data_IF_120182802732
#
_entry.id   IF_120182802732
#
_cell.length_a   1.000
_cell.length_b   1.000
_cell.length_c   1.000
_cell.angle_alpha   90.00
_cell.angle_beta   90.00
_cell.angle_gamma   90.00
#
_symmetry.space_group_name_H-M   'P 1'
#
loop_
_entity.id
_entity.type
_entity.pdbx_description
1 polymer ?
#
# COMPACT_ATOMS: atom_id res chain seq x y z
N UNK A 1 -15.94 -7.08 2.69
CA UNK A 1 -16.55 -5.82 3.37
C UNK A 1 -16.79 -4.48 2.50
N UNK A 2 -17.87 -4.05 2.22
CA UNK A 2 -17.85 -2.73 1.51
C UNK A 2 -16.61 -1.64 1.89
N UNK A 3 -15.95 -1.13 0.57
CA UNK A 3 -15.75 0.43 0.81
C UNK A 3 -16.28 1.02 2.18
N UNK A 4 -15.12 1.24 3.08
CA UNK A 4 -15.71 2.05 3.85
C UNK A 4 -15.79 3.38 3.55
N UNK A 5 -16.53 4.23 2.91
CA UNK A 5 -17.05 5.68 3.12
C UNK A 5 -16.26 6.24 4.05
N UNK A 6 -15.31 6.93 4.20
CA UNK A 6 -15.12 8.26 5.17
C UNK A 6 -16.00 8.54 5.54
N UNK A 7 -16.23 9.42 6.99
CA UNK A 7 -17.30 9.57 7.01
C UNK A 7 -17.23 10.84 8.51
N UNK A 8 -17.48 11.80 8.04
CA UNK A 8 -17.40 13.08 9.20
C UNK A 8 -18.71 13.11 10.27
N UNK A 9 -18.53 12.96 11.53
CA UNK A 9 -19.66 13.96 12.14
C UNK A 9 -19.73 14.68 12.65
N UNK A 10 -20.81 15.83 12.46
CA UNK A 10 -20.71 17.17 13.28
C UNK A 10 -21.62 16.93 14.56
N UNK A 11 -20.71 16.58 15.68
CA UNK A 11 -21.84 16.81 17.08
C UNK A 11 -21.31 18.30 17.61
N UNK A 12 -21.85 19.34 17.29
CA UNK A 12 -21.70 20.52 17.73
C UNK A 12 -23.25 21.42 18.43
N UNK A 13 -22.80 21.58 19.53
CA UNK A 13 -24.08 21.87 20.06
C UNK A 13 -24.67 23.25 20.06
N UNK A 14 -23.44 24.13 19.83
CA UNK A 14 -23.96 25.57 19.41
C UNK A 14 -24.15 25.73 17.78
N UNK A 15 -25.38 26.17 17.74
CA UNK A 15 -26.23 26.42 16.68
C UNK A 15 -24.93 27.09 15.49
N UNK A 16 -24.90 28.13 15.77
CA UNK A 16 -24.32 29.41 14.85
C UNK A 16 -22.58 29.19 14.62
N UNK A 17 -21.64 27.77 15.45
CA UNK A 17 -20.68 27.47 15.20
C UNK A 17 -20.53 26.11 14.58
N UNK A 18 -21.92 25.42 14.57
CA UNK A 18 -22.70 24.31 13.68
C UNK A 18 -22.12 24.71 12.13
N UNK A 19 -22.88 25.99 12.11
CA UNK A 19 -22.85 26.32 10.90
C UNK A 19 -21.39 26.48 9.70
N UNK A 20 -20.95 27.00 10.90
CA UNK A 20 -19.39 27.77 10.46
C UNK A 20 -18.53 26.37 10.05
N UNK A 21 -18.97 25.32 11.00
CA UNK A 21 -18.30 23.90 10.97
C UNK A 21 -18.33 23.45 9.59
N UNK A 22 -19.78 23.21 9.43
CA UNK A 22 -20.64 22.36 8.61
C UNK A 22 -20.17 23.35 6.88
N UNK A 23 -19.94 24.68 7.12
CA UNK A 23 -19.47 25.47 5.79
C UNK A 23 -17.81 24.28 5.23
N UNK A 24 -17.23 24.64 6.79
CA UNK A 24 -15.96 24.16 6.47
C UNK A 24 -15.44 22.50 6.18
N UNK A 25 -16.52 21.52 6.98
CA UNK A 25 -16.49 20.38 6.37
C UNK A 25 -17.42 20.10 5.52
N UNK A 26 -17.76 20.91 4.46
CA UNK A 26 -18.98 20.82 2.86
C UNK A 26 -18.10 20.90 2.10
N UNK A 27 -16.87 21.74 1.96
CA UNK A 27 -15.27 22.23 1.26
C UNK A 27 -14.67 20.37 0.82
N UNK A 28 -14.63 19.66 2.19
CA UNK A 28 -14.48 18.02 1.72
C UNK A 28 -15.50 17.33 1.15
N UNK A 29 -15.10 16.63 0.05
CA UNK A 29 -15.49 15.26 -1.13
C UNK A 29 -16.25 14.61 -0.34
N UNK A 30 -16.26 14.59 0.99
CA UNK A 30 -16.96 13.19 1.89
C UNK A 30 -18.49 13.46 2.20
N UNK A 31 -18.92 12.52 2.94
CA UNK A 31 -20.60 12.26 3.14
C UNK A 31 -20.29 13.11 4.78
N UNK A 32 -20.87 13.96 5.19
CA UNK A 32 -20.96 14.79 6.07
C UNK A 32 -22.07 14.50 7.00
N UNK A 33 -22.52 14.11 7.85
CA UNK A 33 -23.19 14.09 8.69
C UNK A 33 -23.77 14.76 10.40
N UNK A 34 -24.46 15.65 10.44
CA UNK A 34 -24.77 16.35 11.23
C UNK A 34 -25.62 15.70 12.36
N UNK A 35 -24.94 15.66 13.51
CA UNK A 35 -25.82 14.63 14.62
C UNK A 35 -26.53 16.19 16.44
N UNK A 36 -27.50 16.37 15.70
CA UNK A 36 -28.25 17.71 16.31
C UNK A 36 -28.60 16.96 17.89
N UNK A 37 -28.90 15.42 17.87
CA UNK A 37 -29.69 15.13 19.34
C UNK A 37 -28.59 14.06 19.85
N UNK A 38 -27.56 14.71 21.47
CA UNK A 38 -26.88 13.98 21.84
C UNK A 38 -27.52 12.38 21.69
N UNK A 39 -28.78 12.33 22.08
CA UNK A 39 -29.44 10.70 22.31
C UNK A 39 -29.03 9.83 20.93
N UNK A 40 -28.69 10.73 19.73
CA UNK A 40 -28.44 9.60 18.62
C UNK A 40 -26.73 9.60 18.74
N UNK A 41 -26.12 9.93 19.03
CA UNK A 41 -24.58 10.08 19.34
C UNK A 41 -24.20 8.67 19.41
N UNK A 42 -24.94 7.66 20.05
CA UNK A 42 -24.57 6.10 19.95
C UNK A 42 -24.35 5.09 18.99
N UNK A 43 -25.77 5.79 18.18
CA UNK A 43 -25.49 5.08 16.91
C UNK A 43 -24.86 5.62 15.55
N UNK A 44 -24.38 6.94 15.72
CA UNK A 44 -23.76 7.98 14.38
C UNK A 44 -22.39 7.95 15.14
N UNK A 45 -21.89 8.34 15.99
CA UNK A 45 -20.10 8.72 16.55
C UNK A 45 -19.28 7.34 16.34
N UNK A 46 -19.60 6.01 16.40
CA UNK A 46 -19.15 4.94 16.25
C UNK A 46 -18.62 4.71 14.74
N UNK A 47 -19.21 4.80 13.90
CA UNK A 47 -19.50 4.70 12.50
C UNK A 47 -18.57 6.29 11.70
N UNK A 48 -18.48 6.93 12.61
CA UNK A 48 -17.81 8.29 11.72
C UNK A 48 -16.05 8.09 11.67
N UNK A 49 -15.35 8.39 10.55
CA UNK A 49 -14.06 8.48 10.46
C UNK A 49 -13.23 9.68 10.83
N UNK A 50 -14.07 10.56 11.58
CA UNK A 50 -13.69 11.83 12.27
C UNK A 50 -14.79 12.54 13.19
N UNK A 51 -14.88 12.74 14.02
CA UNK A 51 -15.93 13.67 15.11
C UNK A 51 -15.60 14.81 15.13
N UNK A 52 -16.20 16.14 14.77
CA UNK A 52 -16.37 17.44 15.17
C UNK A 52 -17.16 17.67 16.53
N UNK A 53 -16.36 18.63 17.87
CA UNK A 53 -17.22 18.53 18.95
C UNK A 53 -16.77 20.01 19.50
N UNK A 54 -17.95 20.50 20.21
CA UNK A 54 -17.15 22.05 20.94
C UNK A 54 -17.48 21.40 22.30
N UNK A 55 -17.40 22.36 23.15
CA UNK A 55 -17.55 22.18 24.54
C UNK A 55 -18.55 21.70 25.20
N UNK A 56 -20.00 21.89 24.43
CA UNK A 56 -21.64 21.08 24.90
C UNK A 56 -21.30 19.98 24.83
N UNK A 57 -20.94 19.02 23.72
CA UNK A 57 -20.96 17.88 23.66
C UNK A 57 -19.76 16.92 23.64
N UNK A 58 -18.99 17.55 24.07
CA UNK A 58 -16.90 16.87 24.68
C UNK A 58 -17.21 15.64 25.35
N UNK A 59 -17.86 16.01 26.65
CA UNK A 59 -18.35 15.08 27.65
C UNK A 59 -19.13 13.83 27.08
N UNK A 60 -19.98 13.91 26.03
CA UNK A 60 -20.80 12.98 25.61
C UNK A 60 -20.23 12.22 23.97
N UNK A 61 -19.38 13.06 23.70
CA UNK A 61 -18.24 12.33 22.54
C UNK A 61 -17.57 11.46 23.23
N UNK A 62 -16.79 11.92 24.18
CA UNK A 62 -16.00 11.15 24.59
C UNK A 62 -16.52 9.35 24.98
N UNK A 63 -17.63 9.53 25.45
CA UNK A 63 -18.03 8.17 25.72
C UNK A 63 -18.68 7.39 24.44
N UNK A 64 -18.55 7.93 23.74
CA UNK A 64 -19.02 7.19 22.19
C UNK A 64 -18.38 7.28 20.56
N UNK A 65 -17.85 8.43 20.45
CA UNK A 65 -16.77 8.44 19.64
C UNK A 65 -15.44 7.36 19.85
N UNK A 66 -14.74 6.55 19.05
CA UNK A 66 -13.87 5.79 19.00
C UNK A 66 -12.86 6.45 18.03
N UNK A 67 -13.28 7.36 17.12
CA UNK A 67 -12.86 7.95 16.08
C UNK A 67 -12.36 9.28 16.51
N UNK A 68 -10.74 9.87 16.07
CA UNK A 68 -10.12 11.40 15.89
C UNK A 68 -11.06 12.35 16.25
N UNK A 69 -10.98 12.99 17.00
CA UNK A 69 -11.99 14.13 17.44
C UNK A 69 -11.37 15.55 17.47
N UNK A 70 -11.87 16.67 16.26
CA UNK A 70 -11.51 17.45 16.57
C UNK A 70 -12.41 18.73 17.41
N UNK A 71 -11.65 19.41 18.37
CA UNK A 71 -12.65 19.94 18.93
C UNK A 71 -12.53 21.66 18.44
N UNK A 72 -13.90 22.41 18.28
CA UNK A 72 -14.12 23.65 17.87
C UNK A 72 -14.73 24.52 18.87
N UNK A 73 -14.24 26.12 18.61
CA UNK A 73 -15.02 27.15 19.71
C UNK A 73 -15.40 28.51 18.69
N UNK A 74 -15.73 29.14 18.89
CA UNK A 74 -16.69 30.07 18.00
C UNK A 74 -15.07 31.23 18.31
N UNK A 75 -14.83 31.90 17.62
CA UNK A 75 -14.19 33.12 17.86
C UNK A 75 -14.85 34.61 18.63
N UNK A 76 -14.01 35.44 19.56
CA UNK A 76 -12.44 34.83 19.83
C UNK A 76 -11.64 34.04 20.17
N UNK A 77 -12.29 32.64 20.53
CA UNK A 77 -11.88 32.27 22.10
C UNK A 77 -12.60 32.86 23.10
N UNK A 78 -11.01 31.99 24.18
CA UNK A 78 -10.30 31.05 24.27
C UNK A 78 -10.57 29.39 24.07
N UNK A 79 -9.55 29.10 23.74
CA UNK A 79 -10.16 27.34 23.30
C UNK A 79 -9.98 27.13 24.47
N UNK A 80 -11.31 26.08 25.20
CA UNK A 80 -11.17 25.42 26.63
C UNK A 80 -10.48 24.37 26.42
N UNK A 81 -9.30 24.53 26.70
CA UNK A 81 -8.87 23.07 26.75
C UNK A 81 -8.58 21.68 28.05
N UNK A 82 -9.80 22.59 28.85
CA UNK A 82 -10.29 20.81 29.88
C UNK A 82 -11.58 20.41 29.00
N UNK A 83 -12.30 21.13 28.48
CA UNK A 83 -12.75 20.71 27.53
C UNK A 83 -12.63 20.00 26.10
N UNK A 84 -11.91 20.21 25.72
CA UNK A 84 -11.08 19.36 24.73
C UNK A 84 -10.13 18.05 25.03
N UNK A 85 -9.82 18.67 26.17
CA UNK A 85 -8.87 17.16 26.67
C UNK A 85 -9.89 16.11 27.12
N UNK A 86 -11.25 16.10 27.80
CA UNK A 86 -12.04 15.15 27.71
C UNK A 86 -12.56 14.88 26.96
N UNK A 87 -12.81 15.14 25.73
CA UNK A 87 -13.60 14.78 24.10
C UNK A 87 -11.71 13.80 23.80
N UNK A 88 -10.68 13.63 24.19
CA UNK A 88 -9.85 13.39 23.56
C UNK A 88 -9.69 14.03 22.37
N UNK A 89 -9.69 15.39 21.83
CA UNK A 89 -9.06 16.07 20.63
C UNK A 89 -7.72 15.90 20.56
N UNK A 90 -7.63 15.53 19.35
CA UNK A 90 -6.62 15.43 18.40
C UNK A 90 -6.01 17.08 18.00
N UNK A 91 -7.05 17.55 18.15
CA UNK A 91 -6.86 19.53 17.33
C UNK A 91 -8.10 19.80 17.65
N UNK A 92 -7.59 21.21 18.07
CA UNK A 92 -8.27 22.45 18.41
C UNK A 92 -8.27 23.69 17.80
N UNK A 93 -9.50 23.96 17.38
CA UNK A 93 -10.18 25.17 16.37
C UNK A 93 -10.44 26.24 16.91
N UNK A 94 -10.00 27.44 16.35
CA UNK A 94 -11.10 28.86 16.67
C UNK A 94 -11.84 29.50 15.11
N UNK A 95 -12.84 28.76 15.16
CA UNK A 95 -14.11 28.89 13.89
C UNK A 95 -14.66 30.44 13.79
N UNK A 96 -14.70 31.00 13.22
CA UNK A 96 -13.67 30.85 11.65
C UNK A 96 -12.82 31.37 11.34
N UNK A 97 -12.10 31.81 12.37
CA UNK A 97 -10.49 32.17 11.83
C UNK A 97 -9.50 31.01 11.40
N UNK A 98 -9.20 29.97 11.88
CA UNK A 98 -8.83 28.75 11.32
C UNK A 98 -9.80 27.97 10.94
N UNK A 99 -10.60 28.24 9.81
CA UNK A 99 -11.31 27.78 9.07
C UNK A 99 -10.52 26.50 7.76
N UNK A 100 -9.63 27.43 7.80
CA UNK A 100 -8.34 26.74 6.72
C UNK A 100 -7.67 25.88 6.98
N UNK A 101 -6.94 25.89 8.04
CA UNK A 101 -6.85 25.08 9.23
C UNK A 101 -7.45 23.73 9.79
N UNK A 102 -9.31 23.80 10.02
CA UNK A 102 -9.90 22.75 10.40
C UNK A 102 -10.18 21.93 9.12
N UNK A 103 -10.14 22.56 7.87
CA UNK A 103 -10.55 21.91 6.51
C UNK A 103 -9.43 21.17 6.16
N UNK A 104 -7.85 21.44 6.38
CA UNK A 104 -6.78 20.91 5.78
C UNK A 104 -6.77 19.83 6.90
N UNK A 105 -7.14 19.97 8.16
CA UNK A 105 -7.16 18.52 9.10
C UNK A 105 -8.16 17.53 8.88
N UNK A 106 -9.49 18.13 8.28
CA UNK A 106 -10.49 17.44 8.25
C UNK A 106 -9.91 16.37 6.67
N UNK A 107 -9.35 17.20 6.19
CA UNK A 107 -8.70 16.71 4.46
C UNK A 107 -7.64 15.55 4.51
N UNK A 108 -6.88 15.89 5.56
CA UNK A 108 -5.55 14.94 6.02
C UNK A 108 -6.19 13.26 6.55
N UNK A 109 -7.37 14.02 7.64
CA UNK A 109 -8.00 12.55 7.85
C UNK A 109 -9.29 11.74 6.83
N UNK A 110 -9.29 12.76 5.72
CA UNK A 110 -10.41 12.35 4.97
C UNK A 110 -9.37 11.45 3.41
N UNK A 111 -8.50 11.95 3.16
CA UNK A 111 -7.50 11.28 2.77
C UNK A 111 -7.32 9.96 2.86
N UNK A 112 -7.47 9.15 1.77
CA UNK A 112 -7.27 7.10 1.99
C UNK A 112 -5.87 7.59 2.95
N UNK A 113 -5.99 6.67 4.71
CA UNK A 113 -5.17 6.84 4.87
C UNK A 113 -4.12 6.40 4.76
N UNK A 114 -3.11 7.14 4.22
CA UNK A 114 -1.65 6.66 3.89
C UNK A 114 -1.02 6.35 4.80
N UNK A 115 -1.22 4.93 4.52
CA UNK A 115 -0.23 4.13 5.70
C UNK A 115 0.72 5.29 6.28
N UNK A 116 1.32 5.41 7.22
CA UNK A 116 2.66 5.75 7.56
C UNK A 116 3.75 4.60 7.73
N UNK A 117 3.61 4.75 5.55
CA UNK A 117 5.21 3.87 5.53
C UNK A 117 6.13 4.75 5.09
N UNK A 118 7.38 4.73 5.34
CA UNK A 118 8.26 5.23 4.44
C UNK A 118 8.20 5.11 3.37
N UNK A 119 8.80 5.60 2.05
CA UNK A 119 9.02 4.91 0.88
C UNK A 119 9.94 4.08 1.06
N UNK A 120 9.49 3.08 0.82
CA UNK A 120 9.86 1.53 0.63
C UNK A 120 10.26 1.27 -0.73
N UNK A 121 11.14 -0.03 -0.50
CA UNK A 121 12.06 -0.62 -1.97
C UNK A 121 11.89 -2.46 -1.88
N UNK A 122 11.06 -3.19 -1.88
CA UNK A 122 11.17 -4.40 -1.86
C UNK A 122 11.22 -5.29 -3.19
N UNK A 123 12.23 -6.29 -3.20
CA UNK A 123 12.51 -6.93 -4.13
C UNK A 123 11.56 -8.22 -4.38
N UNK A 124 10.75 -9.28 -5.40
CA UNK A 124 10.55 -10.27 -5.18
C UNK A 124 11.51 -11.78 -5.85
N UNK A 125 11.26 -12.02 -5.50
CA UNK A 125 12.61 -13.20 -6.48
C UNK A 125 12.20 -14.42 -6.13
N UNK A 126 12.14 -15.47 -7.07
CA UNK A 126 11.85 -16.81 -7.47
C UNK A 126 13.43 -17.93 -6.99
N UNK A 127 12.98 -18.74 -5.81
CA UNK A 127 14.08 -19.45 -5.65
C UNK A 127 14.36 -20.74 -7.22
N UNK A 128 12.75 -20.66 -7.70
CA UNK A 128 12.94 -21.69 -8.82
C UNK A 128 11.50 -21.01 -9.95
N UNK A 129 11.78 -21.66 -11.32
CA UNK A 129 10.79 -21.35 -11.84
C UNK A 129 9.54 -22.03 -11.70
N UNK A 130 8.22 -20.95 -12.12
CA UNK A 130 7.15 -20.92 -12.17
C UNK A 130 6.72 -21.20 -10.67
N UNK A 131 7.72 -20.47 -9.73
CA UNK A 131 7.17 -20.56 -8.24
C UNK A 131 5.62 -19.67 -7.75
N UNK A 132 5.51 -18.53 -8.29
CA UNK A 132 4.27 -17.35 -8.82
C UNK A 132 5.35 -16.41 -8.14
N UNK A 133 6.25 -16.34 -8.60
CA UNK A 133 7.14 -14.63 -8.36
C UNK A 133 6.36 -13.54 -8.59
N UNK A 134 6.28 -13.36 -9.87
CA UNK A 134 5.41 -12.32 -10.80
C UNK A 134 3.80 -12.46 -9.43
N UNK A 135 3.07 -12.96 -9.26
CA UNK A 135 1.69 -13.54 -8.63
C UNK A 135 2.21 -13.09 -7.26
N UNK A 136 2.96 -12.84 -6.38
CA UNK A 136 2.88 -12.51 -5.43
C UNK A 136 3.36 -11.12 -5.32
N UNK A 137 3.99 -10.77 -6.14
CA UNK A 137 4.61 -9.50 -6.49
C UNK A 137 3.84 -8.16 -6.30
N UNK A 138 2.36 -8.90 -7.55
CA UNK A 138 1.89 -8.31 -7.87
C UNK A 138 0.76 -7.76 -6.80
N UNK A 139 0.51 -9.13 -5.62
CA UNK A 139 -0.39 -9.13 -4.57
C UNK A 139 0.51 -7.90 -3.51
N UNK A 140 1.83 -8.55 -3.36
CA UNK A 140 2.49 -7.65 -2.35
C UNK A 140 2.64 -6.29 -2.58
N UNK A 141 2.61 -5.80 -3.59
CA UNK A 141 1.90 -4.37 -4.12
C UNK A 141 1.12 -3.96 -3.76
N UNK A 142 0.13 -4.96 -3.99
CA UNK A 142 -1.24 -4.57 -4.03
C UNK A 142 -1.62 -4.23 -2.52
N UNK A 143 -1.12 -5.16 -1.54
CA UNK A 143 -1.64 -5.31 0.27
C UNK A 143 -0.75 -3.99 0.51
N UNK A 144 0.48 -3.52 0.23
CA UNK A 144 1.35 -2.51 0.65
C UNK A 144 1.06 -1.23 0.81
N UNK A 145 -0.08 -1.68 -0.54
CA UNK A 145 -0.68 0.07 -1.14
C UNK A 145 0.71 0.68 -1.90
N UNK A 146 1.40 0.20 -2.85
CA UNK A 146 2.64 0.39 -3.24
C UNK A 146 2.08 1.24 -4.35
N UNK A 147 2.80 2.46 -4.79
CA UNK A 147 2.92 3.43 -5.90
C UNK A 147 2.97 2.39 -6.69
N UNK A 148 4.16 1.71 -7.32
CA UNK A 148 4.75 0.94 -8.53
C UNK A 148 5.15 -0.37 -8.15
N UNK A 149 4.50 -1.16 -9.03
CA UNK A 149 5.00 -2.31 -9.47
C UNK A 149 6.01 -2.41 -10.28
N UNK A 150 7.28 -2.27 -10.60
CA UNK A 150 8.22 -2.76 -11.46
C UNK A 150 8.91 -4.21 -12.04
N UNK A 151 8.42 -4.62 -13.28
CA UNK A 151 8.66 -5.67 -14.01
C UNK A 151 10.16 -5.48 -14.34
N UNK A 152 11.36 -5.79 -13.04
CA UNK A 152 12.19 -5.59 -13.25
C UNK A 152 13.27 -6.87 -14.10
N UNK A 153 12.64 -8.26 -13.89
CA UNK A 153 13.05 -9.63 -14.76
C UNK A 153 13.24 -9.09 -16.32
N UNK A 154 14.79 -9.56 -16.84
CA UNK A 154 14.88 -9.49 -18.05
C UNK A 154 14.41 -10.18 -19.49
N UNK A 155 13.51 -10.93 -18.73
CA UNK A 155 12.60 -11.99 -19.48
C UNK A 155 11.18 -12.10 -19.57
N UNK A 156 10.45 -11.66 -19.22
CA UNK A 156 9.09 -10.97 -18.77
C UNK A 156 7.88 -10.66 -19.43
N UNK A 157 6.91 -12.26 -19.50
CA UNK A 157 5.78 -11.78 -20.51
C UNK A 157 4.92 -10.46 -20.32
N UNK A 158 5.40 -9.94 -19.28
CA UNK A 158 4.66 -8.38 -18.83
C UNK A 158 3.42 -8.55 -17.54
N UNK A 159 3.41 -7.83 -16.44
CA UNK A 159 3.04 -7.69 -15.18
C UNK A 159 1.69 -6.69 -15.39
N UNK A 160 1.18 -6.05 -16.80
CA UNK A 160 -0.06 -5.83 -17.11
C UNK A 160 -0.79 -6.85 -17.65
N UNK A 161 -0.22 -7.67 -18.57
CA UNK A 161 -1.39 -8.93 -18.30
C UNK A 161 -1.27 -9.79 -17.31
N UNK A 162 -0.57 -9.89 -16.18
CA UNK A 162 -0.77 -10.46 -15.20
C UNK A 162 -2.05 -9.69 -13.98
N UNK A 163 -2.00 -8.29 -14.25
CA UNK A 163 -2.83 -7.19 -13.40
C UNK A 163 -3.81 -7.23 -14.31
N UNK A 164 -4.69 -7.50 -15.40
CA UNK A 164 -5.35 -7.73 -16.18
C UNK A 164 -6.15 -6.40 -16.97
N UNK A 165 -4.72 -5.46 -16.80
CA UNK A 165 -5.05 -3.78 -17.73
C UNK A 165 -3.87 -3.46 -19.01
N UNK A 166 -3.40 -4.73 -19.32
CA UNK A 166 -2.96 -4.71 -20.63
C UNK A 166 -3.53 -3.73 -21.65
N UNK A 167 -4.97 -3.54 -21.70
CA UNK A 167 -5.23 -2.44 -22.22
C UNK A 167 -5.10 -1.36 -22.17
N UNK A 168 -4.78 -0.85 -20.71
CA UNK A 168 -4.77 0.10 -20.23
C UNK A 168 -3.23 1.56 -20.90
N UNK A 169 -3.61 2.34 -21.34
CA UNK A 169 -2.75 3.42 -21.67
C UNK A 169 -1.70 3.42 -21.25
N UNK A 170 -0.35 3.24 -21.52
CA UNK A 170 0.78 3.82 -20.51
C UNK A 170 2.30 3.71 -21.01
N UNK A 171 3.23 4.17 -20.84
CA UNK A 171 4.39 3.82 -21.07
C UNK A 171 4.86 2.31 -20.66
N UNK A 172 5.28 1.32 -21.33
CA UNK A 172 6.11 0.28 -20.88
C UNK A 172 7.67 0.46 -21.23
N UNK A 173 8.65 -0.78 -20.82
CA UNK A 173 9.82 -0.44 -20.73
C UNK A 173 10.30 0.16 -22.15
N UNK A 174 9.97 -0.13 -23.41
CA UNK A 174 10.73 0.51 -24.79
C UNK A 174 10.44 1.95 -24.66
N UNK A 175 9.11 2.35 -23.93
CA UNK A 175 8.83 3.98 -24.40
C UNK A 175 9.51 4.30 -23.01
N UNK A 176 10.03 4.15 -22.43
CA UNK A 176 10.90 4.33 -21.14
C UNK A 176 12.84 4.68 -21.82
N UNK A 177 12.69 3.96 -23.13
CA UNK A 177 14.12 3.73 -23.21
C UNK A 177 14.80 5.27 -23.44
N UNK A 178 14.15 5.77 -24.55
CA UNK A 178 14.77 7.54 -24.50
C UNK A 178 14.61 8.07 -23.61
N UNK A 179 16.11 9.05 -23.51
CA UNK A 179 15.43 10.08 -22.40
C UNK A 179 16.97 10.00 -22.09
N UNK A 180 17.65 10.98 -21.25
CA UNK A 180 18.49 11.13 -19.99
C UNK A 180 18.48 11.53 -19.14
N UNK A 181 19.03 11.90 -18.30
CA UNK A 181 19.16 12.07 -17.15
C UNK A 181 18.25 11.93 -15.50
N UNK A 182 17.61 12.36 -14.53
CA UNK A 182 16.64 11.97 -13.78
C UNK A 182 15.66 11.89 -13.93
N UNK A 183 14.72 10.58 -13.71
CA UNK A 183 13.36 10.29 -13.80
C UNK A 183 12.03 11.11 -12.14
N UNK A 184 11.55 11.60 -11.99
CA UNK A 184 10.62 11.73 -10.91
C UNK A 184 9.83 10.58 -11.34
N UNK A 185 9.52 10.18 -9.85
CA UNK A 185 8.79 9.29 -9.49
C UNK A 185 7.14 9.51 -9.78
N UNK A 186 6.65 10.87 -10.02
CA UNK A 186 5.46 10.95 -9.36
C UNK A 186 5.43 11.08 -11.64
N UNK A 187 6.06 11.58 -11.87
CA UNK A 187 6.35 11.47 -13.39
C UNK A 187 6.01 10.16 -13.80
N UNK A 188 6.74 9.31 -13.53
CA UNK A 188 7.06 7.60 -13.80
C UNK A 188 5.37 7.06 -13.69
N UNK A 189 5.35 7.63 -11.86
CA UNK A 189 4.07 6.85 -12.04
C UNK A 189 2.58 7.57 -12.52
N UNK A 190 2.55 8.49 -13.24
CA UNK A 190 1.57 8.81 -14.20
C UNK A 190 1.75 8.12 -15.47
N UNK A 191 2.97 7.78 -15.97
CA UNK A 191 3.30 7.67 -17.34
C UNK A 191 2.82 6.12 -17.40
N UNK A 192 2.92 5.06 -16.47
CA UNK A 192 2.74 3.64 -16.68
C UNK A 192 0.96 3.38 -16.30
N UNK A 193 1.02 2.25 -17.31
CA UNK A 193 -0.70 1.96 -16.80
C UNK A 193 -1.00 1.59 -15.49
N UNK A 194 -2.23 1.51 -14.94
CA UNK A 194 -2.67 1.40 -13.40
C UNK A 194 -3.64 0.68 -12.97
N UNK A 195 -3.74 -0.27 -12.01
CA UNK A 195 -4.77 -0.86 -11.41
C UNK A 195 -5.16 0.14 -10.10
N UNK A 196 -6.39 0.60 -10.17
CA UNK A 196 -6.35 1.56 -8.91
C UNK A 196 -5.33 2.82 -9.38
N UNK A 197 -4.20 2.76 -7.94
CA UNK A 197 -3.60 3.32 -7.80
C UNK A 197 -2.20 2.67 -7.85
N UNK A 198 -1.88 1.26 -8.22
CA UNK A 198 -0.86 0.84 -8.58
C UNK A 198 -0.66 1.02 -9.99
N UNK A 199 0.93 2.08 -10.44
CA UNK A 199 0.74 1.73 -11.37
C UNK A 199 1.88 0.36 -11.94
N UNK A 200 1.65 0.51 -13.02
CA UNK A 200 2.90 -1.05 -13.36
C UNK A 200 3.73 -1.03 -14.82
N UNK A 201 5.22 -1.22 -14.60
CA UNK A 201 6.10 -0.72 -15.58
C UNK A 201 6.05 -2.02 -16.01
N UNK A 202 5.64 -2.61 -16.88
CA UNK A 202 5.89 -3.45 -17.25
C UNK A 202 6.50 -3.99 -18.48
N UNK A 203 7.23 -4.77 -19.31
CA UNK A 203 7.55 -5.42 -20.10
C UNK A 203 6.75 -5.13 -21.68
N UNK A 204 7.47 -5.23 -22.60
CA UNK A 204 6.27 -5.02 -24.10
C UNK A 204 6.67 -6.25 -24.65
N UNK A 205 5.43 -6.18 -25.51
CA UNK A 205 5.32 -7.23 -26.57
C UNK A 205 6.35 -7.09 -27.67
N UNK A 206 7.00 -6.28 -27.70
CA UNK A 206 7.86 -5.77 -28.72
C UNK A 206 9.34 -6.20 -28.90
N UNK A 207 9.56 -7.29 -29.84
CA UNK A 207 10.66 -8.05 -29.35
C UNK A 207 12.32 -6.77 -29.33
N UNK A 208 12.25 -5.30 -29.24
CA UNK A 208 13.02 -4.57 -29.82
C UNK A 208 13.58 -3.76 -28.34
N UNK A 209 12.91 -4.08 -27.36
CA UNK A 209 13.30 -3.51 -26.20
C UNK A 209 12.49 -3.79 -25.19
N UNK A 210 13.50 -4.93 -24.25
CA UNK A 210 13.41 -5.63 -23.37
C UNK A 210 14.20 -4.88 -22.00
N UNK A 211 14.07 -5.19 -20.38
CA UNK A 211 14.49 -4.40 -19.24
C UNK A 211 16.13 -4.41 -19.80
N UNK A 212 16.61 -5.92 -19.90
CA UNK A 212 17.69 -6.12 -20.15
C UNK A 212 18.87 -4.87 -21.52
N UNK A 213 17.90 -4.35 -22.22
CA UNK A 213 18.40 -4.02 -23.76
C UNK A 213 18.61 -2.19 -23.36
N UNK A 214 18.01 -1.99 -22.17
CA UNK A 214 18.15 -0.56 -21.72
C UNK A 214 19.44 -0.27 -21.15
N UNK A 215 19.54 1.04 -21.23
CA UNK A 215 21.39 1.30 -20.76
C UNK A 215 21.38 1.33 -19.70
N UNK A 216 22.40 0.99 -18.89
CA UNK A 216 22.39 0.35 -17.49
C UNK A 216 22.00 1.25 -16.31
N UNK A 217 22.73 2.85 -16.91
CA UNK A 217 22.48 4.17 -16.41
C UNK A 217 20.95 4.36 -16.62
N UNK A 218 19.98 4.26 -17.44
CA UNK A 218 18.77 4.66 -17.57
C UNK A 218 17.86 3.40 -17.23
N UNK A 219 17.98 2.62 -16.76
CA UNK A 219 17.56 1.20 -15.96
C UNK A 219 17.45 2.24 -14.68
N UNK A 220 18.75 2.04 -14.09
CA UNK A 220 19.05 2.37 -12.42
C UNK A 220 18.38 3.58 -12.46
N UNK A 221 18.30 4.89 -12.95
CA UNK A 221 17.31 6.57 -13.06
C UNK A 221 15.60 5.57 -13.05
N UNK A 222 14.87 4.84 -13.57
CA UNK A 222 13.63 4.42 -13.37
C UNK A 222 13.72 3.81 -12.43
N UNK A 223 14.54 2.99 -12.31
CA UNK A 223 14.66 2.17 -10.59
C UNK A 223 14.49 2.84 -9.66
N UNK A 224 15.77 4.17 -9.24
CA UNK A 224 15.50 5.21 -7.90
C UNK A 224 14.46 5.81 -7.97
N UNK A 225 13.79 6.06 -9.52
CA UNK A 225 12.42 6.80 -9.12
C UNK A 225 11.05 5.94 -8.89
N UNK A 226 11.16 4.63 -8.82
CA UNK A 226 10.02 3.78 -8.64
C UNK A 226 10.06 4.31 -7.11
N UNK A 227 11.77 3.38 -6.87
CA UNK A 227 11.92 3.31 -4.80
C UNK A 227 11.80 4.73 -3.99
N UNK A 228 12.11 6.13 -4.98
CA UNK A 228 11.61 7.35 -4.21
C UNK A 228 9.99 7.72 -4.76
N UNK A 229 9.33 6.90 -4.78
CA UNK A 229 7.64 7.10 -4.58
C UNK A 229 7.60 7.02 -3.18
N UNK A 230 6.51 7.81 -2.97
CA UNK A 230 5.97 8.15 -1.53
C UNK A 230 5.24 6.93 -0.91
N UNK A 231 4.53 6.07 -2.05
CA UNK A 231 3.72 5.14 -1.43
C UNK A 231 4.63 4.13 -1.26
N UNK A 232 6.36 4.00 -2.22
CA UNK A 232 6.82 2.60 -1.92
C UNK A 232 6.52 1.77 -3.23
N UNK A 233 7.67 1.23 -3.55
CA UNK A 233 7.32 0.28 -4.87
C UNK A 233 8.07 -1.11 -4.40
N UNK A 234 7.44 -2.21 -5.54
CA UNK A 234 7.90 -3.64 -5.36
C UNK A 234 8.61 -4.04 -6.82
N UNK A 235 9.45 -4.75 -6.83
CA UNK A 235 10.34 -5.29 -8.30
C UNK A 235 10.06 -6.68 -8.08
N UNK A 236 9.62 -7.38 -9.25
CA UNK A 236 9.42 -8.45 -9.63
C UNK A 236 11.06 -8.66 -10.78
N UNK A 237 11.79 -9.54 -9.39
CA UNK A 237 12.84 -9.25 -10.13
C UNK A 237 13.96 -10.73 -10.37
N UNK A 238 14.50 -10.85 -11.20
CA UNK A 238 15.82 -12.49 -11.22
C UNK A 238 16.75 -12.21 -10.17
N UNK A 239 16.80 -13.40 -9.83
CA UNK A 239 17.62 -13.53 -8.47
C UNK A 239 19.19 -13.00 -9.07
N UNK A 240 19.45 -13.27 -10.16
CA UNK A 240 20.96 -12.29 -10.98
C UNK A 240 21.10 -10.96 -10.69
N UNK A 241 19.84 -10.20 -11.44
CA UNK A 241 19.79 -9.06 -11.24
C UNK A 241 18.57 -7.49 -10.18
N UNK A 242 18.61 -8.26 -9.00
CA UNK A 242 17.95 -7.54 -8.24
C UNK A 242 18.62 -5.94 -7.90
N UNK A 243 17.75 -5.11 -8.03
CA UNK A 243 17.77 -3.73 -8.09
C UNK A 243 18.62 -3.22 -6.82
N UNK A 244 20.03 -2.38 -7.27
CA UNK A 244 20.62 -2.50 -6.24
C UNK A 244 20.01 -0.88 -4.96
N UNK A 245 18.60 -0.66 -5.60
CA UNK A 245 18.32 0.58 -4.52
C UNK A 245 16.39 -0.26 -3.91
N UNK A 246 16.74 -1.85 -4.14
CA UNK A 246 15.77 -2.34 -3.05
C UNK A 246 16.39 -2.42 -1.86
N UNK A 247 16.09 -2.03 -0.22
CA UNK A 247 16.27 -2.83 0.99
C UNK A 247 16.11 -3.86 1.37
N UNK A 248 14.96 -4.53 0.66
CA UNK A 248 14.46 -5.85 1.24
C UNK A 248 14.44 -6.97 -0.05
N UNK A 249 14.88 -8.10 0.41
CA UNK A 249 14.86 -8.70 -0.95
C UNK A 249 13.59 -10.34 -0.14
N UNK A 250 12.17 -10.10 -0.97
CA UNK A 250 11.54 -11.48 -0.18
C UNK A 250 11.81 -12.63 -1.53
N UNK A 251 12.15 -14.19 -0.69
CA UNK A 251 12.42 -15.13 -1.87
C UNK A 251 11.20 -15.98 -1.66
N UNK A 252 11.07 -16.40 -3.05
CA UNK A 252 9.79 -17.00 -2.52
C UNK A 252 10.14 -18.32 -3.16
N UNK A 253 10.08 -19.30 -2.38
CA UNK A 253 10.66 -21.15 -2.50
C UNK A 253 9.45 -21.84 -2.34
N UNK A 254 9.76 -23.12 -3.06
CA UNK A 254 8.73 -23.93 -3.32
C UNK A 254 9.25 -24.70 -2.18
N UNK A 255 7.85 -25.46 -1.60
CA UNK A 255 8.37 -26.75 -0.44
C UNK A 255 8.47 -28.03 -1.46
N UNK A 256 10.55 -27.60 -1.48
CA UNK A 256 10.67 -28.72 -2.32
C UNK A 256 12.18 -28.37 -2.46
N UNK A 257 12.60 -30.38 -2.63
CA UNK A 257 14.29 -29.63 -2.35
C UNK A 257 15.43 -28.94 -3.34
N UNK A 258 14.98 -28.97 -4.29
CA UNK A 258 15.71 -27.96 -5.60
C UNK A 258 15.48 -26.88 -5.37
N UNK A 259 13.83 -25.92 -5.09
CA UNK A 259 13.58 -24.90 -4.91
C UNK A 259 14.42 -24.79 -3.74
N UNK A 260 14.60 -25.35 -2.36
CA UNK A 260 15.33 -24.77 -1.15
C UNK A 260 16.66 -24.88 -1.38
N UNK A 261 17.18 -25.52 -1.94
CA UNK A 261 18.86 -25.58 -2.17
C UNK A 261 18.88 -24.17 -2.85
N UNK A 262 17.96 -23.60 -3.77
CA UNK A 262 18.46 -22.70 -4.75
C UNK A 262 18.15 -21.44 -3.49
N UNK A 263 17.39 -21.83 -3.06
CA UNK A 263 16.71 -20.91 -1.74
C UNK A 263 17.69 -20.57 -0.74
N UNK A 264 18.73 -21.28 -0.32
CA UNK A 264 19.60 -21.68 0.74
C UNK A 264 21.25 -20.72 0.08
N UNK A 265 21.13 -20.98 -1.21
CA UNK A 265 22.34 -20.27 -1.87
C UNK A 265 22.20 -19.02 -2.45
N UNK A 266 20.88 -18.14 -2.50
CA UNK A 266 20.22 -17.24 -2.56
C UNK A 266 20.63 -16.07 -1.23
N UNK A 267 20.12 -16.83 -0.03
CA UNK A 267 20.09 -16.17 1.25
C UNK A 267 21.17 -16.14 1.72
N UNK A 268 22.19 -17.12 1.25
CA UNK A 268 23.77 -16.97 1.67
C UNK A 268 24.72 -15.75 0.77
N UNK A 269 24.00 -15.58 -0.55
CA UNK A 269 24.46 -14.32 -1.35
C UNK A 269 23.92 -13.39 -1.13
N UNK A 270 22.85 -13.16 -0.36
CA UNK A 270 21.90 -11.68 -0.28
C UNK A 270 22.93 -11.30 1.46
N UNK A 271 22.75 -12.60 2.33
CA UNK A 271 23.46 -11.75 3.76
C UNK A 271 25.29 -11.68 3.11
N UNK A 272 25.72 -12.25 1.99
CA UNK A 272 27.00 -11.75 1.92
C UNK A 272 27.31 -10.23 1.53
N UNK A 273 26.25 -10.16 1.22
CA UNK A 273 26.00 -8.35 0.50
C UNK A 273 25.59 -7.50 1.52
N UNK A 274 25.39 -8.15 2.88
CA UNK A 274 24.18 -7.08 3.18
C UNK A 274 23.31 -6.97 3.43
N UNK A 275 22.57 -7.73 2.75
CA UNK A 275 21.29 -7.32 2.03
C UNK A 275 20.17 -8.13 2.88
N UNK A 276 19.19 -7.61 3.31
CA UNK A 276 18.33 -8.04 4.10
C UNK A 276 17.83 -8.69 3.63
N UNK A 277 17.01 -10.25 3.98
CA UNK A 277 15.99 -11.21 2.88
C UNK A 277 15.21 -12.15 3.90
N UNK A 278 14.16 -11.89 3.20
CA UNK A 278 13.04 -13.33 4.15
C UNK A 278 12.67 -14.10 3.26
N UNK A 279 12.20 -14.90 3.34
CA UNK A 279 11.72 -16.54 2.93
C UNK A 279 10.20 -16.37 2.83
N UNK A 280 9.09 -16.90 1.76
CA UNK A 280 8.51 -16.75 1.75
C UNK A 280 7.79 -18.46 1.22
N UNK A 281 7.54 -19.78 1.88
CA UNK A 281 6.96 -20.74 1.17
C UNK A 281 5.75 -21.06 0.38
N UNK A 282 5.69 -21.73 -0.77
CA UNK A 282 4.75 -21.72 -2.00
C UNK A 282 4.76 -23.39 -1.91
N UNK A 283 3.56 -23.56 -1.56
CA UNK A 283 3.30 -25.14 -0.83
C UNK A 283 2.31 -25.67 -2.89
N UNK A 284 2.91 -26.45 -3.83
CA UNK A 284 2.67 -26.82 -5.04
C UNK A 284 1.98 -28.40 -4.77
N UNK A 285 1.46 -28.92 -5.45
CA UNK A 285 0.62 -29.77 -5.75
C UNK A 285 1.68 -31.38 -5.45
N UNK A 286 2.99 -31.20 -5.70
CA UNK A 286 3.19 -32.39 -5.15
C UNK A 286 4.82 -31.73 -4.18
N UNK A 287 4.45 -30.45 -3.61
CA UNK A 287 5.48 -30.45 -2.45
C UNK A 287 5.83 -31.21 -1.05
N UNK A 288 6.65 -31.81 -0.73
CA UNK A 288 7.14 -32.57 0.17
C UNK A 288 7.93 -32.43 0.89
N UNK A 289 8.11 -31.17 1.69
CA UNK A 289 9.21 -30.59 2.34
C UNK A 289 7.94 -30.00 3.35
N UNK A 290 7.81 -30.01 4.54
CA UNK A 290 7.53 -28.89 5.67
C UNK A 290 8.05 -27.96 5.75
N UNK A 291 7.74 -26.39 5.94
CA UNK A 291 8.10 -24.95 6.52
C UNK A 291 9.34 -25.86 7.59
N UNK A 292 9.31 -26.18 8.36
CA UNK A 292 10.64 -26.81 9.35
C UNK A 292 11.94 -27.17 8.42
N UNK A 293 11.64 -28.43 7.55
CA UNK A 293 12.41 -28.59 6.98
C UNK A 293 13.16 -27.81 5.70
N UNK A 294 12.57 -26.49 5.56
CA UNK A 294 12.89 -25.39 4.31
C UNK A 294 13.70 -24.54 5.47
N UNK A 295 13.28 -24.38 6.84
CA UNK A 295 13.76 -23.60 7.64
C UNK A 295 15.32 -23.68 7.67
N UNK A 296 15.05 -25.56 8.08
CA UNK A 296 16.75 -26.18 8.30
C UNK A 296 17.60 -26.06 7.40
N UNK A 297 16.91 -26.35 5.72
CA UNK A 297 17.86 -26.15 4.81
C UNK A 297 18.35 -24.68 4.26
N UNK A 298 17.58 -23.90 4.36
CA UNK A 298 17.62 -22.18 4.04
C UNK A 298 18.56 -21.66 5.23
N UNK A 299 18.44 -21.89 6.33
CA UNK A 299 18.89 -21.49 7.37
C UNK A 299 18.41 -20.24 7.55
N UNK A 300 17.00 -19.81 7.68
CA UNK A 300 16.17 -18.70 7.45
C UNK A 300 14.71 -19.64 7.93
N UNK A 301 14.20 -18.93 8.81
CA UNK A 301 12.89 -19.18 9.22
C UNK A 301 11.76 -18.46 8.27
N UNK A 302 10.98 -19.29 7.37
CA UNK A 302 9.81 -18.22 6.65
C UNK A 302 8.72 -17.75 7.82
N UNK A 303 8.45 -16.63 6.84
CA UNK A 303 7.94 -15.58 7.43
C UNK A 303 6.18 -15.54 6.97
N UNK A 304 5.77 -16.56 5.65
CA UNK A 304 4.76 -16.76 5.41
C UNK A 304 4.34 -17.80 4.90
N UNK A 305 3.58 -18.36 4.48
CA UNK A 305 2.95 -19.65 3.58
C UNK A 305 2.04 -19.29 2.09
N UNK A 306 1.93 -19.62 1.33
CA UNK A 306 1.45 -19.89 0.25
C UNK A 306 0.92 -21.04 -0.51
N UNK A 307 -0.28 -21.29 0.46
CA UNK A 307 -0.94 -22.58 -0.45
C UNK A 307 -1.36 -22.52 -1.90
N UNK A 308 -1.58 -23.86 -2.51
CA UNK A 308 -2.54 -23.88 -3.72
C UNK A 308 -4.03 -23.41 -3.67
N UNK A 309 -3.90 -22.16 -4.52
CA UNK A 309 -5.57 -21.45 -4.97
C UNK A 309 -5.87 -21.92 -6.51
N UNK A 310 -6.69 -23.26 -6.24
CA UNK A 310 -7.66 -23.44 -6.83
C UNK A 310 -8.02 -22.60 -8.13
N UNK A 311 -7.90 -22.75 -8.90
CA UNK A 311 -9.02 -22.13 -10.45
C UNK A 311 -7.96 -20.59 -10.79
N UNK A 312 -7.38 -20.20 -10.05
CA UNK A 312 -5.81 -18.77 -9.57
C UNK A 312 -5.22 -18.57 -10.87
N UNK A 313 -4.43 -19.76 -11.52
CA UNK A 313 -4.02 -19.40 -12.84
C UNK A 313 -5.07 -19.43 -13.90
N UNK A 314 -6.41 -20.17 -13.79
CA UNK A 314 -7.31 -20.06 -14.83
C UNK A 314 -8.19 -18.47 -14.96
N UNK A 315 -8.33 -18.04 -13.55
CA UNK A 315 -8.90 -16.38 -13.34
C UNK A 315 -7.58 -15.19 -14.02
N UNK A 316 -6.58 -15.50 -13.86
CA UNK A 316 -5.28 -14.95 -14.49
C UNK A 316 -5.34 -14.60 -15.89
N UNK A 317 -5.68 -16.32 -16.85
CA UNK A 317 -5.33 -16.48 -18.45
C UNK A 317 -6.45 -15.74 -18.46
N UNK A 318 -7.62 -15.65 -18.29
CA UNK A 318 -8.83 -15.37 -18.43
C UNK A 318 -9.42 -13.37 -18.52
N UNK A 319 -8.77 -12.93 -17.14
CA UNK A 319 -9.40 -11.49 -17.19
C UNK A 319 -8.26 -11.09 -15.88
N UNK A 320 -7.16 -11.36 -15.59
CA UNK A 320 -5.82 -10.78 -15.12
C UNK A 320 -6.28 -11.42 -13.31
N UNK A 321 -5.59 -10.64 -12.05
CA UNK A 321 -5.39 -10.82 -11.37
C UNK A 321 -6.14 -9.65 -10.45
N UNK A 322 -7.05 -9.83 -10.92
CA UNK A 322 -8.06 -8.19 -10.25
C UNK A 322 -8.86 -8.50 -9.04
N UNK A 323 -8.86 -9.19 -8.48
CA UNK A 323 -8.87 -9.41 -7.09
C UNK A 323 -7.89 -10.58 -6.04
N UNK A 324 -6.98 -10.16 -5.37
CA UNK A 324 -6.30 -10.88 -4.61
C UNK A 324 -6.50 -11.84 -3.95
N UNK A 325 -6.68 -13.33 -3.76
CA UNK A 325 -7.15 -14.51 -3.18
C UNK A 325 -6.51 -13.94 -1.58
N UNK A 326 -7.87 -14.60 -0.87
CA UNK A 326 -7.16 -14.72 0.36
C UNK A 326 -6.00 -15.33 1.49
N UNK A 327 -5.45 -16.29 0.70
CA UNK A 327 -3.98 -16.83 1.18
C UNK A 327 -2.90 -15.94 0.37
N UNK A 328 -2.77 -15.14 -0.80
CA UNK A 328 -2.09 -14.29 -1.39
C UNK A 328 -2.54 -13.02 -0.44
N UNK A 329 -3.36 -12.64 0.17
CA UNK A 329 -3.30 -11.65 0.85
C UNK A 329 -3.06 -11.69 2.25
N UNK A 330 -2.50 -12.74 3.16
CA UNK A 330 -2.60 -13.25 4.22
C UNK A 330 -0.86 -13.71 4.14
N UNK A 331 -0.16 -13.67 3.47
CA UNK A 331 1.05 -14.09 2.97
C UNK A 331 1.71 -12.52 2.78
N UNK A 332 1.26 -11.96 1.87
CA UNK A 332 1.80 -10.28 2.04
C UNK A 332 1.39 -9.72 2.90
N UNK A 333 0.44 -9.35 3.96
CA UNK A 333 -0.27 -9.16 5.26
C UNK A 333 1.35 -9.54 6.40
N UNK A 334 1.81 -10.59 6.47
CA UNK A 334 3.04 -11.10 7.00
C UNK A 334 4.21 -10.77 6.51
N UNK A 335 4.17 -10.60 5.15
CA UNK A 335 5.24 -9.54 4.72
C UNK A 335 5.51 -8.31 5.39
N UNK A 336 4.29 -7.81 4.81
CA UNK A 336 4.29 -6.22 5.45
C UNK A 336 4.77 -6.39 6.90
N UNK A 337 4.13 -6.69 7.90
CA UNK A 337 3.98 -6.79 9.24
C UNK A 337 5.53 -6.98 10.06
N UNK A 338 6.51 -7.94 8.71
CA UNK A 338 7.65 -8.07 9.28
C UNK A 338 8.94 -7.56 8.25
N UNK A 339 9.04 -6.67 7.66
CA UNK A 339 9.57 -5.96 6.92
C UNK A 339 9.36 -4.47 6.93
N UNK A 340 8.35 -4.06 7.00
CA UNK A 340 7.79 -2.64 6.78
C UNK A 340 7.35 -2.38 8.51
N UNK A 341 7.41 -2.69 9.82
CA UNK A 341 7.00 -2.93 10.30
C UNK A 341 7.79 -1.21 11.20
#
# INVERSE_FOLDING_TARGET
MSSQDVTIAIAVGDSALRAEVLAAAAATSVHVTTVEDPRDFPRHLPKASVVIADKLTAALVAKHSVAPVFFVVADPGPIDYEAAMKCRSAEAFIVPAESKQLLSALADQVSPREQSGGSFALAVVGAAGGVGTSTFAYALAVEAGAGLLVDAAPYSGGLDLLAGIEEEPGARWPDLAAGSGAVNATDLHRAVPRHGNLGVLAASRSAHAQVATLKPARRGAIFQAAALHPQGAVFDAAPGDIPQVCEHVIIVCAAEVRSAAACAQLVGELRAQQMACSVVVRHRQWSGLEPEDIANIVHCDPIAEIPTVRGLTKAVETGGLRSIPRPLRAASQRVIDEVLS
#
